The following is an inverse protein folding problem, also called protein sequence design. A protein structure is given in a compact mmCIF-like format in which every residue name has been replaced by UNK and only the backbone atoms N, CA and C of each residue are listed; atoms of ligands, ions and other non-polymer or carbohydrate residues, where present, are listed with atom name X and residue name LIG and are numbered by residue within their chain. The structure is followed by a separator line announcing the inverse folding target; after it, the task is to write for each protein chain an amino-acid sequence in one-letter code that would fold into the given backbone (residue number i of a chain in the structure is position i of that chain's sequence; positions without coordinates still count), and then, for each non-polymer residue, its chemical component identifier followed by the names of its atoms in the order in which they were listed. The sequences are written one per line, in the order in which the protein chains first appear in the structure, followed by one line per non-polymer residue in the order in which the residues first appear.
data_IF_611482759605
#
_entry.id   IF_611482759605
#
_cell.length_a   1.000
_cell.length_b   1.000
_cell.length_c   1.000
_cell.angle_alpha   90.00
_cell.angle_beta   90.00
_cell.angle_gamma   90.00
#
_symmetry.space_group_name_H-M   'P 1'
#
loop_
_entity.id
_entity.type
_entity.pdbx_description
1 polymer ?
#
# COMPACT_ATOMS: atom_id res chain seq x y z
N UNK A 1 -14.85 -20.97 0.81
CA UNK A 1 -14.98 -20.56 2.40
C UNK A 1 -14.71 -21.35 3.19
N UNK A 2 -14.72 -22.75 3.15
CA UNK A 2 -13.89 -23.28 4.03
C UNK A 2 -12.49 -23.42 3.91
N UNK A 3 -12.01 -23.62 2.70
CA UNK A 3 -10.33 -23.11 2.66
C UNK A 3 -9.80 -22.00 3.36
N UNK A 4 -10.53 -20.94 3.08
CA UNK A 4 -9.83 -19.67 4.08
C UNK A 4 -10.28 -19.76 5.23
N UNK A 5 -10.93 -20.73 6.02
CA UNK A 5 -11.11 -20.80 7.57
C UNK A 5 -9.85 -21.52 8.28
N UNK A 6 -9.81 -23.13 7.38
CA UNK A 6 -8.93 -23.85 7.26
C UNK A 6 -7.89 -23.38 7.68
N UNK A 7 -7.30 -22.34 6.18
CA UNK A 7 -5.76 -21.70 6.78
C UNK A 7 -5.51 -20.62 7.86
N UNK A 8 -6.76 -19.92 7.85
CA UNK A 8 -6.50 -18.80 9.40
C UNK A 8 -6.13 -19.77 10.58
N UNK A 9 -7.19 -21.21 10.69
CA UNK A 9 -6.60 -22.22 11.43
C UNK A 9 -5.37 -22.36 11.72
N UNK A 10 -4.82 -22.82 10.84
CA UNK A 10 -3.92 -23.66 10.63
C UNK A 10 -2.69 -22.35 11.22
N UNK A 11 -2.85 -21.34 9.92
CA UNK A 11 -1.53 -19.82 10.43
C UNK A 11 -2.03 -19.78 11.62
N UNK A 12 -2.94 -19.73 12.33
CA UNK A 12 -3.45 -19.01 14.25
C UNK A 12 -3.98 -17.74 14.12
N UNK A 13 -4.95 -17.41 14.68
CA UNK A 13 -5.61 -15.85 14.43
C UNK A 13 -4.73 -14.86 15.37
N UNK A 14 -3.61 -14.87 16.38
CA UNK A 14 -2.76 -14.57 16.64
C UNK A 14 -1.38 -13.88 15.58
N UNK A 15 -1.23 -15.38 14.81
CA UNK A 15 -0.09 -14.88 13.44
C UNK A 15 -0.67 -14.53 12.68
N UNK A 16 -2.13 -14.43 12.48
CA UNK A 16 -2.37 -13.58 11.52
C UNK A 16 -2.57 -11.96 11.48
N UNK A 17 -2.74 -11.85 12.58
CA UNK A 17 -3.20 -10.22 13.16
C UNK A 17 -1.66 -9.59 13.44
N UNK A 18 -0.62 -10.46 13.60
CA UNK A 18 0.58 -9.68 13.95
C UNK A 18 1.26 -9.66 12.56
N UNK A 19 1.26 -10.81 11.39
CA UNK A 19 1.40 -10.60 10.47
C UNK A 19 1.00 -9.03 9.50
N UNK A 20 -0.42 -9.58 9.81
CA UNK A 20 -1.42 -7.91 9.09
C UNK A 20 -0.47 -6.53 9.74
N UNK A 21 -0.08 -6.81 11.34
CA UNK A 21 0.13 -5.22 12.33
C UNK A 21 1.55 -4.88 11.36
N UNK A 22 2.28 -5.68 11.28
CA UNK A 22 3.23 -6.13 10.62
C UNK A 22 3.92 -5.61 9.42
N UNK A 23 2.68 -5.78 8.28
CA UNK A 23 2.85 -5.33 7.03
C UNK A 23 2.19 -3.70 6.91
N UNK A 24 1.16 -3.87 7.98
CA UNK A 24 0.81 -2.32 7.57
C UNK A 24 1.78 -1.29 8.35
N UNK A 25 2.26 -1.53 9.32
CA UNK A 25 2.67 -0.45 9.99
C UNK A 25 3.80 -0.04 9.12
N UNK A 26 4.98 -0.91 8.52
CA UNK A 26 5.88 -1.25 7.75
C UNK A 26 5.85 -0.16 6.22
N UNK A 27 4.37 -0.64 5.75
CA UNK A 27 3.84 0.29 5.07
C UNK A 27 3.65 2.17 5.39
N UNK A 28 3.09 1.61 6.46
CA UNK A 28 2.44 3.47 6.61
C UNK A 28 3.68 4.07 6.88
N UNK A 29 4.61 3.32 7.67
CA UNK A 29 5.86 4.31 7.94
C UNK A 29 7.24 4.54 6.66
N UNK A 30 6.82 4.17 5.47
CA UNK A 30 7.48 3.37 4.93
C UNK A 30 7.14 4.85 3.89
N UNK A 31 6.09 4.80 3.32
CA UNK A 31 4.67 5.72 2.71
C UNK A 31 5.36 7.47 3.39
N UNK A 32 5.25 7.61 4.61
CA UNK A 32 5.75 8.66 5.32
C UNK A 32 6.94 9.36 4.94
N UNK A 33 7.87 8.12 5.29
CA UNK A 33 9.05 8.58 5.10
C UNK A 33 9.73 8.97 3.82
N UNK A 34 8.84 8.07 2.29
CA UNK A 34 8.87 8.85 1.50
C UNK A 34 8.81 10.04 1.04
N UNK A 35 7.71 10.60 1.40
CA UNK A 35 7.43 11.91 1.68
C UNK A 35 5.73 12.06 0.89
N UNK A 36 5.12 11.22 1.22
CA UNK A 36 3.94 10.87 0.89
C UNK A 36 2.76 11.26 2.53
N UNK A 37 1.55 11.70 2.45
CA UNK A 37 0.98 12.18 3.39
C UNK A 37 -0.40 10.30 3.57
N UNK A 38 -0.20 10.42 4.80
CA UNK A 38 -1.63 9.21 5.10
C UNK A 38 -2.97 10.04 5.58
N UNK A 39 -4.33 9.45 4.54
CA UNK A 39 -5.23 10.39 4.92
C UNK A 39 -5.78 10.33 6.46
N UNK A 40 -5.21 9.14 6.98
CA UNK A 40 -5.52 9.14 8.50
C UNK A 40 -4.05 9.42 8.89
N UNK A 41 -4.46 10.14 10.17
CA UNK A 41 -2.97 10.23 11.20
C UNK A 41 -3.11 9.07 12.76
N UNK A 42 -4.51 8.37 12.45
CA UNK A 42 -4.74 7.84 13.83
C UNK A 42 -6.30 6.77 13.14
N UNK A 43 -7.15 5.98 13.68
CA UNK A 43 -8.02 5.46 13.59
C UNK A 43 -7.90 4.19 12.54
N UNK A 44 -6.22 3.94 11.84
CA UNK A 44 -6.53 3.22 10.62
C UNK A 44 -6.62 1.80 10.70
N UNK A 45 -6.92 1.08 9.75
CA UNK A 45 -6.84 -0.54 10.02
C UNK A 45 -5.86 -0.97 9.35
N UNK A 46 -5.32 -2.22 9.89
CA UNK A 46 -4.26 -3.00 9.33
C UNK A 46 -4.37 -3.54 7.60
N UNK A 47 -5.86 -3.35 7.49
CA UNK A 47 -5.98 -4.25 5.83
C UNK A 47 -5.91 -3.67 5.08
N UNK A 48 -5.61 -1.50 5.14
CA UNK A 48 -5.82 -0.90 4.03
C UNK A 48 -5.01 0.20 4.33
N UNK A 49 -3.90 0.42 3.69
CA UNK A 49 -3.24 1.91 3.80
C UNK A 49 -3.55 2.83 2.38
N UNK A 50 -4.31 4.02 3.00
CA UNK A 50 -4.52 5.27 2.45
C UNK A 50 -4.12 6.31 2.13
N UNK A 51 -3.60 6.80 1.55
CA UNK A 51 -2.63 7.65 0.65
C UNK A 51 -2.72 8.79 -0.12
N UNK A 52 -2.69 10.15 0.32
CA UNK A 52 -2.82 11.23 -0.18
C UNK A 52 -2.21 11.27 -1.15
N UNK A 53 -2.61 11.71 -2.69
CA UNK A 53 -2.13 11.86 -4.01
C UNK A 53 -1.77 13.42 -4.24
N UNK A 54 -0.90 14.00 -4.12
CA UNK A 54 -0.98 15.57 -4.68
C UNK A 54 -1.80 15.85 -6.29
N UNK A 55 -2.39 16.66 -6.17
CA UNK A 55 -3.80 17.36 -7.30
C UNK A 55 -2.77 17.25 -8.70
N UNK A 56 -1.61 17.60 -8.80
CA UNK A 56 -0.55 17.35 -9.53
C UNK A 56 -0.69 16.61 -10.27
N UNK A 57 -0.59 15.02 -10.26
CA UNK A 57 -0.17 14.16 -10.43
C UNK A 57 -1.45 13.49 -10.56
N UNK A 58 -2.35 13.33 -9.55
CA UNK A 58 -3.80 12.96 -9.28
C UNK A 58 -3.92 11.55 -8.91
N UNK A 59 -4.60 10.71 -8.36
CA UNK A 59 -4.06 9.28 -7.95
C UNK A 59 -5.63 8.86 -9.13
N UNK A 60 -6.23 9.79 -9.89
CA UNK A 60 -6.71 8.71 -10.83
C UNK A 60 -5.91 8.71 -11.88
N UNK A 61 -4.92 9.62 -12.30
CA UNK A 61 -3.86 9.31 -13.00
C UNK A 61 -2.99 8.62 -13.29
N UNK A 62 -2.61 7.98 -12.14
CA UNK A 62 -1.89 7.10 -10.81
C UNK A 62 -2.64 5.84 -11.47
N UNK A 63 -3.52 5.43 -11.38
CA UNK A 63 -4.39 4.08 -11.06
C UNK A 63 -4.14 3.86 -12.67
N UNK A 64 -4.74 4.75 -13.58
CA UNK A 64 -4.91 4.40 -15.06
C UNK A 64 -3.14 3.84 -15.33
N UNK A 65 -2.11 4.86 -15.20
CA UNK A 65 -0.84 4.86 -15.29
C UNK A 65 -0.26 3.49 -14.98
N UNK A 66 -0.32 2.76 -13.65
CA UNK A 66 -0.12 1.43 -13.09
C UNK A 66 -0.47 0.59 -13.69
N UNK A 67 -2.49 0.81 -14.29
CA UNK A 67 -2.87 -0.16 -15.14
C UNK A 67 -1.79 -0.35 -16.16
N UNK A 68 -1.96 0.51 -16.78
CA UNK A 68 -1.84 0.68 -18.30
C UNK A 68 -0.02 -0.02 -18.34
N UNK A 69 0.78 0.74 -17.93
CA UNK A 69 2.57 0.45 -17.82
C UNK A 69 2.61 -1.24 -17.18
N UNK A 70 2.31 -0.87 -16.12
CA UNK A 70 3.08 -1.98 -14.96
C UNK A 70 1.89 -3.31 -15.05
N UNK A 71 0.79 -3.27 -15.40
CA UNK A 71 -0.42 -4.18 -15.24
C UNK A 71 -0.94 -4.39 -13.67
N UNK A 72 -0.96 -3.31 -13.22
CA UNK A 72 -0.72 -3.37 -11.56
C UNK A 72 -2.45 -2.46 -11.49
N UNK A 73 -3.15 -3.44 -10.72
CA UNK A 73 -4.93 -2.67 -10.72
C UNK A 73 -4.59 -2.49 -9.13
N UNK A 74 -5.01 -0.46 -8.88
CA UNK A 74 -5.03 -0.49 -8.01
C UNK A 74 -6.57 0.65 -7.94
N UNK A 75 -7.20 1.13 -6.91
CA UNK A 75 -8.52 1.95 -6.57
C UNK A 75 -7.55 2.99 -5.63
N UNK A 76 -8.79 4.26 -6.30
CA UNK A 76 -9.07 5.28 -5.79
C UNK A 76 -10.32 5.35 -4.40
N UNK A 77 -9.95 6.35 -3.68
CA UNK A 77 -11.32 6.46 -2.97
C UNK A 77 -12.89 6.49 -3.75
N UNK A 78 -13.94 7.05 -3.06
CA UNK A 78 -14.78 7.28 -3.43
C UNK A 78 -15.60 8.53 -3.17
N UNK A 79 -17.30 8.97 -3.74
CA UNK A 79 -17.13 10.32 -3.71
C UNK A 79 -16.29 11.50 -3.82
N UNK A 80 -16.09 12.59 -2.44
CA UNK A 80 -15.88 13.64 -2.45
C UNK A 80 -13.95 13.59 -2.65
N UNK A 81 -13.54 12.19 -2.33
CA UNK A 81 -12.20 11.86 -2.69
C UNK A 81 -11.68 11.13 -3.49
N UNK A 82 -12.88 10.85 -4.68
CA UNK A 82 -12.39 10.59 -5.45
C UNK A 82 -10.91 11.29 -6.50
N UNK A 83 -10.04 10.67 -6.59
CA UNK A 83 -8.97 11.57 -7.50
C UNK A 83 -7.56 11.68 -6.50
N UNK A 84 -7.85 11.78 -5.08
CA UNK A 84 -7.35 12.43 -4.52
C UNK A 84 -6.37 11.45 -3.29
N UNK A 85 -7.24 10.10 -3.41
CA UNK A 85 -6.59 8.95 -2.41
C UNK A 85 -5.85 7.86 -3.20
N UNK A 86 -4.75 7.34 -2.83
CA UNK A 86 -4.55 5.76 -3.71
C UNK A 86 -4.93 4.84 -2.51
N UNK A 87 -5.57 3.99 -2.41
CA UNK A 87 -5.78 2.84 -1.67
C UNK A 87 -4.77 1.25 -1.75
N UNK A 88 -3.86 1.46 -0.54
CA UNK A 88 -3.17 0.01 -1.00
C UNK A 88 -4.04 -1.19 -0.06
N UNK A 89 -4.37 -1.88 -0.37
CA UNK A 89 -4.30 -3.13 0.36
C UNK A 89 -4.25 -4.35 0.83
N UNK A 90 -3.70 -4.26 1.44
CA UNK A 90 -3.05 -5.64 2.57
C UNK A 90 -4.01 -6.57 3.50
N UNK A 91 -4.36 -7.02 3.22
CA UNK A 91 -5.12 -7.64 3.72
C UNK A 91 -5.41 -9.31 3.36
N UNK A 92 -5.51 -10.39 4.22
CA UNK A 92 -5.53 -11.73 3.98
C UNK A 92 -3.79 -12.27 3.23
N UNK A 93 -4.02 -12.57 1.64
CA UNK A 93 -2.87 -13.26 1.42
C UNK A 93 -1.95 -12.23 1.07
N UNK A 94 -2.74 -10.69 0.86
CA UNK A 94 -1.92 -9.49 0.37
C UNK A 94 -1.43 -8.89 1.52
N UNK A 95 -1.14 -9.06 2.56
CA UNK A 95 -0.71 -8.96 3.98
C UNK A 95 1.18 -9.83 3.97
N UNK A 96 1.50 -10.30 3.09
CA UNK A 96 2.61 -10.65 3.11
C UNK A 96 4.15 -9.96 2.26
N UNK A 97 4.68 -10.06 2.97
CA UNK A 97 5.89 -9.47 1.87
C UNK A 97 5.86 -9.86 0.66
N UNK A 98 6.03 -10.75 0.12
CA UNK A 98 5.81 -11.49 -1.37
C UNK A 98 5.12 -10.69 -2.08
N UNK A 99 3.62 -10.19 -1.26
CA UNK A 99 2.66 -9.58 -2.17
C UNK A 99 2.88 -8.00 -2.17
N UNK A 100 3.42 -7.54 -1.20
CA UNK A 100 3.11 -6.15 -0.89
C UNK A 100 4.74 -5.59 -1.65
N UNK A 101 5.21 -6.15 -1.72
CA UNK A 101 6.63 -5.55 -2.84
C UNK A 101 6.60 -5.21 -3.37
N UNK A 102 6.36 -6.44 -4.27
CA UNK A 102 6.03 -5.54 -6.00
C UNK A 102 5.09 -4.27 -6.06
N UNK A 103 3.84 -4.10 -5.35
CA UNK A 103 2.98 -3.31 -5.48
C UNK A 103 4.11 -1.91 -5.21
N UNK A 104 4.39 -2.09 -3.91
CA UNK A 104 4.86 -0.93 -3.51
C UNK A 104 6.08 -0.39 -4.62
N UNK A 105 6.88 -1.48 -5.53
CA UNK A 105 7.34 -1.13 -6.33
C UNK A 105 7.23 -0.76 -7.89
N UNK A 106 5.60 -0.92 -7.62
CA UNK A 106 5.19 -0.15 -9.00
C UNK A 106 4.48 1.10 -8.65
N UNK A 107 4.05 1.17 -7.31
CA UNK A 107 3.74 2.85 -6.92
C UNK A 107 5.10 3.39 -7.21
N UNK A 108 6.11 3.05 -6.91
CA UNK A 108 7.36 4.24 -6.41
C UNK A 108 7.74 4.78 -7.91
N UNK A 109 7.76 3.62 -8.91
CA UNK A 109 8.01 3.70 -10.11
C UNK A 109 7.08 4.55 -11.29
N UNK A 110 5.75 4.25 -10.67
CA UNK A 110 4.60 5.01 -11.60
C UNK A 110 4.67 6.45 -11.35
N UNK A 111 4.95 6.79 -9.41
CA UNK A 111 4.86 7.98 -9.59
C UNK A 111 5.65 8.71 -9.69
N UNK A 112 7.24 8.36 -9.70
CA UNK A 112 8.16 8.77 -10.62
C UNK A 112 7.78 9.45 -12.07
N UNK A 113 7.74 8.31 -12.59
CA UNK A 113 7.02 8.53 -14.12
C UNK A 113 6.29 9.58 -14.45
N UNK A 114 5.32 9.91 -13.51
CA UNK A 114 4.81 11.00 -13.12
C UNK A 114 4.73 12.75 -13.28
N UNK A 115 5.70 12.32 -12.20
CA UNK A 115 7.56 13.48 -11.72
C UNK A 115 7.00 14.05 -10.75
N UNK A 116 6.61 12.93 -9.64
CA UNK A 116 7.08 12.83 -8.08
C UNK A 116 8.74 12.98 -7.97
N UNK A 117 9.29 14.03 -7.64
CA UNK A 117 10.61 14.28 -7.35
C UNK A 117 10.88 13.50 -5.70
N UNK A 118 11.72 12.55 -5.72
CA UNK A 118 12.80 11.85 -5.10
C UNK A 118 13.84 11.21 -5.05
N UNK A 119 14.57 11.09 -4.46
CA UNK A 119 15.71 10.42 -4.06
C UNK A 119 15.61 8.87 -3.33
N UNK A 120 14.59 8.53 -2.78
CA UNK A 120 13.84 7.72 -2.24
C UNK A 120 13.32 6.62 -3.05
N UNK A 121 13.27 5.69 -2.23
CA UNK A 121 12.82 4.03 -3.03
C UNK A 121 11.83 3.40 -2.07
N UNK A 122 10.80 3.67 -2.23
CA UNK A 122 9.72 3.15 -1.40
C UNK A 122 9.87 1.75 -0.92
N UNK A 123 10.20 0.95 -1.70
CA UNK A 123 10.55 -0.66 -0.93
C UNK A 123 11.79 -0.81 -0.44
N UNK A 124 13.13 -0.05 -0.22
CA UNK A 124 13.93 0.22 0.38
C UNK A 124 13.51 0.29 1.86
N UNK A 125 12.64 1.71 1.77
CA UNK A 125 12.11 2.42 3.13
C UNK A 125 11.34 1.28 4.08
N UNK A 126 10.15 0.52 3.26
CA UNK A 126 9.54 -0.66 3.70
C UNK A 126 10.47 -1.77 4.31
N UNK A 127 11.30 -2.18 3.40
CA UNK A 127 12.51 -3.36 3.68
C UNK A 127 12.98 -2.67 5.38
N UNK A 128 13.46 -1.54 5.34
CA UNK A 128 13.43 -0.97 6.85
C UNK A 128 12.93 -0.99 8.02
N UNK A 129 11.80 -0.57 7.75
CA UNK A 129 10.85 -0.73 8.56
C UNK A 129 10.05 -2.42 9.15
N UNK A 130 10.17 -3.38 8.18
CA UNK A 130 9.46 -4.70 8.26
C UNK A 130 10.58 -5.15 8.84
N UNK A 131 12.25 -4.76 8.74
CA UNK A 131 12.97 -5.81 9.15
C UNK A 131 13.58 -5.41 10.43
N UNK A 132 13.16 -4.08 10.80
CA UNK A 132 13.23 -3.41 12.16
C UNK A 132 12.57 -4.64 13.85
#
# INVERSE_FOLDING_TARGET
MFVALDNILEEGLENVHNRHEKVANATRKAVKEYGLNLFLENGYSNTVTAICIDEEIGAGNLVKHLLKKYNLVMTTSLNQYTGKILRIGHMGENAKYEAIVPVLNYIDLGLKDLGFKTDKNLVELFNKYYNA
#
